data_IF_411118825217
#
_entry.id   IF_411118825217
#
_cell.length_a   1.000
_cell.length_b   1.000
_cell.length_c   1.000
_cell.angle_alpha   90.00
_cell.angle_beta   90.00
_cell.angle_gamma   90.00
#
_symmetry.space_group_name_H-M   'P 1'
#
loop_
_entity.id
_entity.type
_entity.pdbx_description
1 polymer ?
#
# COMPACT_ATOMS: atom_id res chain seq x y z
N UNK A 1 -29.58 -0.03 -10.63
CA UNK A 1 -30.35 0.51 -9.22
C UNK A 1 -31.40 0.06 -9.64
N UNK A 2 -31.58 0.75 -10.66
CA UNK A 2 -33.46 0.45 -10.92
C UNK A 2 -34.20 -0.77 -10.72
N UNK A 3 -34.08 -1.40 -11.57
CA UNK A 3 -34.50 -2.93 -11.86
C UNK A 3 -34.36 -3.59 -10.37
N UNK A 4 -33.44 -4.12 -9.71
CA UNK A 4 -34.29 -4.53 -8.31
C UNK A 4 -35.21 -3.58 -7.60
N UNK A 5 -35.55 -2.46 -6.96
CA UNK A 5 -36.10 -1.43 -6.62
C UNK A 5 -37.68 -1.61 -7.16
N UNK A 6 -37.79 -1.67 -8.40
CA UNK A 6 -38.76 -2.10 -9.44
C UNK A 6 -39.69 -3.13 -8.74
N UNK A 7 -38.48 -4.49 -8.87
CA UNK A 7 -38.95 -5.88 -8.87
C UNK A 7 -39.28 -6.60 -7.10
N UNK A 8 -38.81 -5.75 -6.28
CA UNK A 8 -39.15 -5.81 -4.88
C UNK A 8 -40.53 -5.03 -4.73
N UNK A 9 -41.02 -3.43 -5.40
CA UNK A 9 -42.54 -3.23 -5.45
C UNK A 9 -42.08 -1.95 -4.33
N UNK A 10 -40.67 -1.58 -4.20
CA UNK A 10 -40.37 -0.76 -2.94
C UNK A 10 -40.51 -1.43 -1.57
N UNK A 11 -40.41 -0.86 -0.42
CA UNK A 11 -40.16 -1.03 0.64
C UNK A 11 -41.25 -1.79 1.64
N UNK A 12 -42.44 -1.26 0.92
CA UNK A 12 -44.02 -1.80 1.29
C UNK A 12 -43.95 -3.16 1.94
N UNK A 13 -43.19 -3.97 0.87
CA UNK A 13 -43.09 -5.46 1.21
C UNK A 13 -42.04 -6.24 1.70
N UNK A 14 -41.49 -5.13 2.29
CA UNK A 14 -40.10 -5.61 2.93
C UNK A 14 -40.09 -7.08 4.41
N UNK A 15 -41.75 -6.60 4.79
CA UNK A 15 -42.01 -7.52 5.29
C UNK A 15 -42.15 -9.32 4.79
N UNK A 16 -42.83 -8.73 3.72
CA UNK A 16 -43.08 -10.61 2.76
C UNK A 16 -41.48 -10.73 2.16
N UNK A 17 -40.60 -9.96 2.01
CA UNK A 17 -38.77 -11.00 1.75
C UNK A 17 -38.63 -12.30 2.29
N UNK A 18 -38.40 -12.88 1.54
CA UNK A 18 -37.39 -14.09 2.02
C UNK A 18 -36.34 -12.96 2.65
N UNK A 19 -34.98 -13.89 3.35
CA UNK A 19 -33.91 -13.64 4.22
C UNK A 19 -32.96 -13.17 3.12
N UNK A 20 -33.03 -13.94 1.88
CA UNK A 20 -31.34 -13.92 0.89
C UNK A 20 -31.72 -12.38 -0.09
N UNK A 21 -33.46 -11.84 -0.42
CA UNK A 21 -34.04 -11.19 -0.75
C UNK A 21 -33.60 -9.96 0.41
N UNK A 22 -33.89 -9.98 1.54
CA UNK A 22 -33.37 -9.26 2.25
C UNK A 22 -32.06 -8.81 2.02
N UNK A 23 -30.97 -9.46 2.49
CA UNK A 23 -29.65 -9.77 2.31
C UNK A 23 -29.14 -8.74 0.84
N UNK A 24 -29.76 -9.19 0.26
CA UNK A 24 -29.40 -8.61 -1.34
C UNK A 24 -29.72 -7.01 -1.35
N UNK A 25 -30.68 -6.87 -0.54
CA UNK A 25 -31.01 -5.36 -0.38
C UNK A 25 -29.98 -4.73 0.53
N UNK A 26 -29.54 -5.04 1.40
CA UNK A 26 -28.65 -4.98 2.78
C UNK A 26 -27.03 -4.48 2.01
N UNK A 27 -26.75 -5.20 1.36
CA UNK A 27 -25.69 -5.37 0.62
C UNK A 27 -25.63 -3.78 -0.16
N UNK A 28 -26.16 -3.01 -0.72
CA UNK A 28 -26.55 -1.53 -1.62
C UNK A 28 -26.75 -0.68 0.30
N UNK A 29 -26.62 -0.94 1.02
CA UNK A 29 -27.02 0.43 2.01
C UNK A 29 -25.81 0.48 2.84
N UNK A 30 -25.64 1.86 2.83
CA UNK A 30 -24.57 2.60 3.57
C UNK A 30 -24.74 1.65 4.94
N UNK A 31 -23.18 1.96 5.92
CA UNK A 31 -23.33 1.44 7.18
C UNK A 31 -24.07 2.10 8.05
N UNK A 32 -24.31 3.62 7.64
CA UNK A 32 -25.49 4.18 9.28
C UNK A 32 -26.40 3.91 8.67
N UNK A 33 -27.07 3.36 7.48
CA UNK A 33 -28.65 2.83 6.99
C UNK A 33 -28.78 1.13 7.71
N UNK A 34 -27.51 0.79 7.67
CA UNK A 34 -27.64 -0.69 7.72
C UNK A 34 -27.79 -0.16 9.79
N UNK A 35 -27.23 0.49 10.26
CA UNK A 35 -27.29 0.84 11.96
C UNK A 35 -28.30 1.22 12.19
N UNK A 36 -29.23 1.86 11.27
CA UNK A 36 -30.91 2.42 11.32
C UNK A 36 -31.78 1.38 11.32
N UNK A 37 -31.52 0.58 10.02
CA UNK A 37 -32.47 -0.63 9.80
C UNK A 37 -32.46 -2.09 10.85
N UNK A 38 -30.90 -1.89 11.35
CA UNK A 38 -30.42 -2.98 12.40
C UNK A 38 -31.24 -2.58 13.86
N UNK A 39 -32.14 -1.08 14.42
CA UNK A 39 -32.57 -1.40 15.19
C UNK A 39 -34.31 -1.77 15.11
N UNK A 40 -34.55 -1.36 13.57
CA UNK A 40 -36.33 -1.60 13.79
C UNK A 40 -36.88 -2.64 14.12
N UNK A 41 -35.95 -3.69 13.97
CA UNK A 41 -36.55 -4.94 14.72
C UNK A 41 -35.38 -6.14 15.05
N UNK A 42 -36.10 -7.32 15.55
CA UNK A 42 -34.99 -8.62 15.97
C UNK A 42 -34.56 -9.01 14.47
N UNK A 43 -35.27 -9.39 13.38
CA UNK A 43 -35.34 -9.89 12.41
C UNK A 43 -34.48 -9.32 11.55
N UNK A 44 -34.68 -7.55 11.36
CA UNK A 44 -34.18 -6.89 10.64
C UNK A 44 -31.97 -7.19 11.63
N UNK A 45 -32.62 -7.33 12.77
CA UNK A 45 -30.96 -7.08 13.28
C UNK A 45 -30.11 -8.12 12.34
N UNK A 46 -30.71 -9.32 12.45
CA UNK A 46 -30.52 -10.69 12.43
C UNK A 46 -29.61 -10.48 10.62
N UNK A 47 -30.93 -9.63 10.20
CA UNK A 47 -30.47 -9.65 8.60
C UNK A 47 -29.02 -8.92 7.95
N UNK A 48 -29.20 -7.91 8.72
CA UNK A 48 -27.82 -6.40 8.97
C UNK A 48 -26.59 -7.71 9.32
N UNK A 49 -26.67 -7.95 10.73
CA UNK A 49 -25.70 -9.26 11.36
C UNK A 49 -25.02 -10.05 10.36
N UNK A 50 -25.77 -10.63 9.72
CA UNK A 50 -25.84 -11.90 8.68
C UNK A 50 -25.09 -11.12 7.56
N UNK A 51 -25.48 -10.47 6.41
CA UNK A 51 -25.07 -9.66 5.77
C UNK A 51 -23.55 -9.01 5.64
N UNK A 52 -22.36 -9.10 4.84
CA UNK A 52 -21.04 -8.92 4.72
C UNK A 52 -21.52 -7.20 4.28
N UNK A 53 -20.40 -6.77 5.48
CA UNK A 53 -20.52 -5.41 5.03
C UNK A 53 -18.98 -5.22 4.10
N UNK A 54 -19.28 -4.02 3.42
CA UNK A 54 -18.27 -3.50 2.43
C UNK A 54 -17.03 -2.90 3.14
N UNK A 55 -16.02 -3.59 3.29
CA UNK A 55 -15.19 -2.39 3.85
C UNK A 55 -13.81 -2.61 3.22
N UNK A 56 -13.26 -1.18 2.75
CA UNK A 56 -12.43 -1.08 1.33
C UNK A 56 -11.36 -1.41 1.94
N UNK A 57 -10.81 -0.85 3.17
CA UNK A 57 -9.81 -1.05 4.00
C UNK A 57 -9.39 -0.45 5.17
N UNK A 58 -8.09 -1.48 5.86
CA UNK A 58 -8.53 -1.58 7.41
C UNK A 58 -6.79 -1.10 7.43
N UNK A 59 -6.39 0.03 8.44
CA UNK A 59 -4.92 0.44 9.04
C UNK A 59 -5.34 0.48 9.99
N UNK A 60 -3.61 -0.32 10.98
CA UNK A 60 -3.54 -0.50 12.41
C UNK A 60 -2.05 0.08 12.32
N UNK A 61 -1.66 1.25 13.50
CA UNK A 61 -0.23 1.66 13.54
C UNK A 61 0.05 1.99 14.66
N UNK A 62 1.13 1.88 14.70
CA UNK A 62 1.65 2.97 16.24
C UNK A 62 1.60 4.40 15.65
N UNK A 63 0.78 5.31 16.15
CA UNK A 63 0.64 6.79 15.86
C UNK A 63 1.88 7.78 16.21
N UNK A 64 2.49 7.45 14.64
CA UNK A 64 3.82 8.51 15.25
C UNK A 64 3.38 10.09 15.64
N UNK A 65 2.26 10.61 15.23
CA UNK A 65 1.92 11.81 14.97
C UNK A 65 1.28 12.30 16.83
N UNK A 66 0.45 11.27 16.89
CA UNK A 66 0.00 11.16 18.33
C UNK A 66 1.60 10.76 19.18
N UNK A 67 1.91 10.23 19.34
CA UNK A 67 2.98 9.31 20.03
C UNK A 67 2.99 8.00 20.33
N UNK A 68 4.38 7.06 20.00
CA UNK A 68 4.45 5.95 19.51
C UNK A 68 3.71 4.80 20.60
N UNK A 69 3.28 5.31 21.98
CA UNK A 69 2.56 4.49 22.95
C UNK A 69 1.13 4.58 22.73
N UNK A 70 0.78 5.06 21.52
CA UNK A 70 -0.90 5.04 21.11
C UNK A 70 -0.99 3.88 19.75
N UNK A 71 -1.68 3.20 19.42
CA UNK A 71 -1.96 2.44 18.47
C UNK A 71 -3.49 3.55 17.84
N UNK A 72 -3.41 3.29 16.49
CA UNK A 72 -4.63 3.75 15.69
C UNK A 72 -4.96 2.86 14.89
N UNK A 73 -6.41 2.66 15.06
CA UNK A 73 -7.16 1.81 14.06
C UNK A 73 -7.72 2.22 13.32
N UNK A 74 -7.84 2.15 12.18
CA UNK A 74 -8.73 3.17 10.95
C UNK A 74 -10.00 1.97 9.56
N UNK A 75 -10.45 2.47 9.58
CA UNK A 75 -11.74 1.60 9.33
C UNK A 75 -12.52 2.42 7.84
N UNK A 76 -11.83 2.05 6.70
CA UNK A 76 -12.16 2.70 5.45
C UNK A 76 -13.60 1.78 4.67
N UNK A 77 -15.12 2.43 4.40
CA UNK A 77 -15.81 1.73 3.88
C UNK A 77 -15.90 1.37 2.45
N UNK A 78 -15.73 2.65 1.92
CA UNK A 78 -15.71 2.96 0.19
C UNK A 78 -14.35 3.27 -0.07
N UNK A 79 -14.46 3.28 -1.40
CA UNK A 79 -13.34 3.29 -2.65
C UNK A 79 -13.03 5.45 -2.50
N UNK A 80 -14.15 5.65 -1.96
CA UNK A 80 -14.25 7.53 -2.23
C UNK A 80 -13.63 7.44 -0.67
N UNK A 81 -12.41 8.42 -0.64
CA UNK A 81 -11.62 8.84 0.41
C UNK A 81 -12.13 10.10 1.03
N UNK A 82 -13.40 10.31 1.19
CA UNK A 82 -14.20 11.10 1.62
C UNK A 82 -14.42 10.57 3.26
N UNK A 83 -14.14 11.92 4.30
CA UNK A 83 -14.59 11.52 5.42
C UNK A 83 -15.29 10.89 6.17
N UNK A 84 -16.75 10.99 5.16
CA UNK A 84 -17.82 10.38 5.71
C UNK A 84 -18.18 9.08 6.27
N UNK A 85 -16.78 7.96 5.12
CA UNK A 85 -16.99 6.81 4.63
C UNK A 85 -15.79 6.18 5.49
N UNK A 86 -15.60 7.01 6.42
CA UNK A 86 -13.82 6.55 7.27
C UNK A 86 -14.01 7.02 8.83
N UNK A 87 -13.75 6.09 9.79
CA UNK A 87 -13.56 6.23 10.81
C UNK A 87 -12.18 5.88 11.94
N UNK A 88 -12.13 6.30 12.79
CA UNK A 88 -10.42 5.63 13.78
C UNK A 88 -10.80 5.65 15.03
N UNK A 89 -9.98 4.53 15.62
CA UNK A 89 -9.70 4.96 17.33
C UNK A 89 -8.67 4.69 17.55
N UNK A 90 -8.19 5.08 18.60
CA UNK A 90 -7.20 5.48 19.47
C UNK A 90 -7.16 4.31 20.95
N UNK A 91 -5.92 3.72 20.74
CA UNK A 91 -5.67 3.03 21.50
C UNK A 91 -4.68 3.06 22.60
N UNK A 92 -4.73 2.68 23.81
CA UNK A 92 -3.38 3.38 24.71
C UNK A 92 -3.64 2.85 26.08
N UNK A 93 -2.28 2.56 27.23
CA UNK A 93 -2.69 1.97 28.38
C UNK A 93 -2.59 2.98 28.88
N UNK A 94 -3.73 2.92 30.13
CA UNK A 94 -4.39 3.63 31.35
C UNK A 94 -3.75 2.61 32.47
N UNK A 95 -2.58 2.85 33.33
CA UNK A 95 -2.40 1.67 34.23
C UNK A 95 -2.91 -0.09 33.58
N UNK A 96 -3.48 -0.59 34.67
CA UNK A 96 -3.70 -2.10 33.82
C UNK A 96 -5.12 -2.19 32.69
N UNK A 97 -5.71 -0.94 32.83
CA UNK A 97 -6.53 -0.76 31.63
C UNK A 97 -6.00 -0.21 30.45
N UNK A 98 -7.22 -0.37 29.19
CA UNK A 98 -6.59 0.18 27.98
C UNK A 98 -7.87 1.26 28.31
N UNK A 99 -7.34 2.66 27.38
CA UNK A 99 -8.24 3.69 27.12
C UNK A 99 -8.46 3.53 25.67
N UNK A 100 -9.76 4.07 25.15
CA UNK A 100 -10.11 3.84 23.90
C UNK A 100 -10.68 5.39 23.13
N UNK A 101 -10.41 6.14 22.29
CA UNK A 101 -10.82 7.22 22.32
C UNK A 101 -11.36 7.27 20.47
N UNK A 102 -11.77 8.43 20.05
CA UNK A 102 -11.91 8.55 18.92
C UNK A 102 -10.95 9.24 18.00
N UNK A 103 -10.39 8.57 16.75
CA UNK A 103 -9.30 9.44 16.56
C UNK A 103 -9.58 11.32 15.90
N UNK A 104 -10.72 11.50 15.48
CA UNK A 104 -11.33 12.70 15.20
C UNK A 104 -11.42 13.67 16.67
N UNK A 105 -11.80 12.81 17.28
CA UNK A 105 -11.86 13.74 19.22
C UNK A 105 -11.26 14.28 19.60
N UNK A 106 -9.92 12.75 19.36
CA UNK A 106 -8.44 13.26 19.71
C UNK A 106 -7.85 14.57 19.46
N UNK A 107 -7.82 14.59 17.43
CA UNK A 107 -7.02 15.60 17.19
C UNK A 107 -8.09 17.08 16.80
N UNK A 108 -9.04 17.10 17.52
CA UNK A 108 -10.16 18.65 17.65
C UNK A 108 -9.16 19.41 19.10
N UNK A 109 -9.08 18.48 20.05
CA UNK A 109 -8.74 18.05 21.00
C UNK A 109 -7.23 19.02 21.41
N UNK A 110 -6.28 18.51 20.52
CA UNK A 110 -4.45 18.06 20.71
C UNK A 110 -4.29 18.45 19.79
N UNK A 111 -4.98 18.41 18.31
CA UNK A 111 -3.72 18.16 17.11
C UNK A 111 -4.30 18.42 16.11
N UNK A 112 -4.17 20.02 14.96
CA UNK A 112 -4.98 20.18 13.59
C UNK A 112 -3.99 21.51 13.43
N UNK A 113 -4.22 21.55 12.16
CA UNK A 113 -3.77 23.29 11.51
C UNK A 113 -3.95 24.16 12.60
N UNK A 114 -5.10 24.20 12.58
CA UNK A 114 -5.35 25.34 14.21
C UNK A 114 -6.24 24.40 15.01
N UNK A 115 -5.33 24.12 16.26
CA UNK A 115 -6.00 23.46 17.36
C UNK A 115 -6.34 24.60 17.90
N UNK A 116 -7.87 24.98 18.19
CA UNK A 116 -8.25 25.87 19.05
C UNK A 116 -9.43 25.37 19.79
N UNK A 117 -8.84 24.17 21.30
CA UNK A 117 -9.34 23.83 22.24
C UNK A 117 -10.52 25.20 22.99
N UNK A 118 -9.99 26.43 23.29
CA UNK A 118 -10.73 27.47 23.49
C UNK A 118 -11.74 27.67 22.50
N UNK A 119 -11.88 27.46 21.91
CA UNK A 119 -13.38 27.75 20.41
C UNK A 119 -14.44 26.60 20.78
N UNK A 120 -14.10 25.81 21.16
CA UNK A 120 -15.00 24.78 21.93
C UNK A 120 -15.68 25.13 23.51
N UNK A 121 -17.16 25.16 23.49
CA UNK A 121 -17.38 25.17 24.95
C UNK A 121 -17.75 24.39 26.12
N UNK A 122 -17.54 24.58 27.14
CA UNK A 122 -17.16 23.49 28.06
C UNK A 122 -18.15 22.06 27.89
N UNK A 123 -19.17 22.50 27.07
CA UNK A 123 -20.21 21.17 26.74
C UNK A 123 -19.98 20.54 26.27
N UNK A 124 -19.25 21.30 25.04
CA UNK A 124 -18.64 20.06 23.91
C UNK A 124 -17.35 19.26 24.43
N UNK A 125 -16.37 20.19 25.00
CA UNK A 125 -15.57 19.23 25.88
C UNK A 125 -15.42 18.18 26.66
N UNK A 126 -16.88 18.40 27.55
CA UNK A 126 -17.03 17.30 28.31
C UNK A 126 -17.83 16.26 27.30
N UNK A 127 -18.61 16.52 26.37
CA UNK A 127 -19.29 15.64 25.34
C UNK A 127 -18.48 15.12 25.08
N UNK A 128 -16.79 15.27 24.67
CA UNK A 128 -15.26 14.66 24.11
C UNK A 128 -15.23 13.64 25.26
N UNK A 129 -14.92 14.34 26.54
CA UNK A 129 -14.38 13.36 27.41
C UNK A 129 -15.15 12.60 27.61
N UNK A 130 -16.39 12.66 27.57
CA UNK A 130 -17.65 11.44 28.22
C UNK A 130 -17.91 10.09 26.74
N UNK A 131 -17.15 10.41 25.74
CA UNK A 131 -16.83 9.04 24.31
C UNK A 131 -15.64 8.59 24.05
N UNK A 132 -14.85 8.54 25.88
CA UNK A 132 -13.91 7.88 26.02
C UNK A 132 -14.26 6.77 26.55
N UNK A 133 -13.92 5.49 26.21
CA UNK A 133 -13.95 4.08 26.62
C UNK A 133 -13.01 3.60 27.68
N UNK A 134 -13.01 2.92 28.58
CA UNK A 134 -11.99 2.15 29.56
C UNK A 134 -12.08 0.69 29.84
N UNK A 135 -11.63 0.03 28.86
CA UNK A 135 -11.91 -1.64 29.07
C UNK A 135 -10.55 -2.23 29.92
N UNK A 136 -11.24 -2.95 30.98
CA UNK A 136 -10.68 -3.38 32.20
C UNK A 136 -9.72 -4.10 31.74
N UNK A 137 -8.32 -4.07 32.60
CA UNK A 137 -7.25 -5.45 32.62
C UNK A 137 -6.61 -6.01 31.52
N UNK A 138 -6.64 -5.24 30.98
CA UNK A 138 -6.19 -5.52 29.09
C UNK A 138 -4.91 -4.90 28.53
N UNK A 139 -4.86 -5.39 27.81
CA UNK A 139 -3.33 -4.50 27.11
C UNK A 139 -3.61 -4.02 25.88
N UNK A 140 -3.89 -3.03 25.46
CA UNK A 140 -4.19 -1.97 24.15
C UNK A 140 -3.51 -2.33 22.53
N UNK A 141 -2.87 -2.95 23.10
CA UNK A 141 -1.66 -3.52 21.23
C UNK A 141 -2.79 -4.86 20.90
N UNK A 142 -3.21 -5.79 21.60
CA UNK A 142 -4.55 -7.09 21.01
C UNK A 142 -5.99 -5.94 21.51
N UNK A 143 -6.23 -5.25 22.19
CA UNK A 143 -7.34 -4.76 22.39
C UNK A 143 -7.87 -3.72 20.56
N UNK A 144 -6.56 -3.25 20.37
CA UNK A 144 -6.33 -2.29 19.13
C UNK A 144 -6.77 -3.71 18.05
N UNK A 145 -6.35 -4.55 18.09
CA UNK A 145 -6.10 -5.86 16.90
C UNK A 145 -7.31 -6.46 16.77
N UNK A 146 -7.87 -6.61 18.49
CA UNK A 146 -9.47 -7.25 18.11
C UNK A 146 -10.56 -6.74 17.66
N UNK A 147 -10.35 -5.18 17.74
CA UNK A 147 -11.40 -4.37 17.58
C UNK A 147 -10.94 -4.23 15.46
N UNK A 148 -9.68 -4.20 14.98
CA UNK A 148 -9.55 -4.13 13.68
C UNK A 148 -9.64 -5.92 12.92
N UNK A 149 -9.35 -7.12 13.49
CA UNK A 149 -10.16 -8.02 13.34
C UNK A 149 -11.56 -7.94 13.18
N UNK A 150 -12.29 -7.58 14.29
CA UNK A 150 -13.87 -7.45 14.31
C UNK A 150 -14.42 -6.86 12.90
N UNK A 151 -13.69 -6.20 12.50
CA UNK A 151 -14.14 -5.50 11.01
C UNK A 151 -13.66 -6.34 10.24
N UNK A 152 -12.74 -6.69 9.98
CA UNK A 152 -12.21 -7.62 8.84
C UNK A 152 -13.56 -8.96 9.33
N UNK A 153 -13.74 -9.05 10.20
CA UNK A 153 -14.60 -10.12 10.25
C UNK A 153 -16.06 -9.91 9.73
N UNK A 154 -16.25 -8.34 9.94
CA UNK A 154 -18.04 -8.35 9.30
C UNK A 154 -17.60 -8.19 7.72
N UNK A 155 -16.41 -7.92 7.42
CA UNK A 155 -16.62 -8.06 5.57
C UNK A 155 -15.68 -9.46 5.17
N UNK A 156 -15.76 -10.66 6.11
CA UNK A 156 -15.48 -11.82 5.75
C UNK A 156 -14.15 -11.63 5.07
N UNK A 157 -13.15 -11.11 5.84
CA UNK A 157 -11.67 -10.63 5.16
C UNK A 157 -11.87 -10.49 3.85
N UNK A 158 -12.64 -9.90 3.39
CA UNK A 158 -12.55 -9.34 1.65
C UNK A 158 -12.16 -8.26 1.36
N UNK A 159 -11.50 -7.41 2.65
CA UNK A 159 -11.01 -6.40 2.03
C UNK A 159 -10.12 -6.01 1.20
N UNK A 160 -10.10 -4.90 0.35
CA UNK A 160 -9.22 -4.60 -0.87
C UNK A 160 -7.43 -4.47 -0.11
N UNK A 161 -7.56 -3.08 0.99
CA UNK A 161 -6.10 -2.98 1.21
C UNK A 161 -5.87 -3.16 2.75
N UNK A 162 -4.83 -3.29 3.32
CA UNK A 162 -4.57 -3.60 4.63
C UNK A 162 -3.29 -2.68 4.77
N UNK A 163 -3.42 -2.13 6.11
CA UNK A 163 -2.31 -1.55 6.61
C UNK A 163 -1.51 -2.10 7.93
N UNK A 164 -0.82 -2.29 8.09
CA UNK A 164 -0.54 -2.65 9.30
C UNK A 164 1.24 -1.95 9.51
N UNK A 165 1.32 -0.76 10.44
CA UNK A 165 2.92 -0.43 10.65
C UNK A 165 2.51 -0.63 12.70
N UNK A 166 2.54 -1.36 12.95
CA UNK A 166 2.07 -2.14 14.67
C UNK A 166 3.60 -2.53 14.91
N UNK A 167 4.36 -2.23 15.49
CA UNK A 167 5.26 -2.66 16.62
C UNK A 167 4.94 -4.04 17.38
N UNK A 168 5.86 -5.05 17.72
CA UNK A 168 5.06 -6.63 18.56
C UNK A 168 3.70 -6.60 17.87
N UNK A 169 3.51 -6.90 16.84
CA UNK A 169 1.56 -7.58 15.84
C UNK A 169 1.79 -8.70 17.01
N UNK A 170 0.50 -8.62 18.20
CA UNK A 170 0.71 -10.20 18.57
C UNK A 170 0.19 -11.58 17.62
N UNK A 171 0.42 -12.03 16.50
CA UNK A 171 0.54 -12.69 15.82
C UNK A 171 -0.08 -13.86 16.25
N UNK A 172 0.22 -14.74 17.58
CA UNK A 172 -0.67 -16.09 18.21
C UNK A 172 -1.76 -15.78 18.75
N UNK A 173 -2.30 -14.30 18.69
CA UNK A 173 -3.81 -14.11 19.23
C UNK A 173 -4.33 -13.93 17.60
N UNK A 174 -4.23 -13.66 16.43
CA UNK A 174 -4.60 -13.09 15.23
C UNK A 174 -5.58 -14.44 14.99
N UNK A 175 -6.59 -13.96 14.31
CA UNK A 175 -7.91 -14.67 14.09
C UNK A 175 -7.39 -15.18 12.33
N UNK A 176 -6.82 -14.22 11.91
CA UNK A 176 -6.56 -13.98 10.36
C UNK A 176 -5.92 -15.54 9.61
N UNK A 177 -6.89 -16.06 9.06
CA UNK A 177 -6.48 -17.31 8.19
C UNK A 177 -6.33 -16.76 6.72
N UNK A 178 -6.99 -15.77 6.04
CA UNK A 178 -6.73 -15.45 4.74
C UNK A 178 -7.15 -14.14 4.34
N UNK A 179 -6.41 -13.34 3.35
CA UNK A 179 -7.15 -12.21 2.93
C UNK A 179 -7.62 -12.29 1.53
N UNK A 180 -8.49 -13.30 1.17
CA UNK A 180 -8.03 -13.24 -0.29
C UNK A 180 -8.67 -12.41 -1.73
N UNK A 181 -8.98 -11.35 -0.83
CA UNK A 181 -9.90 -10.09 -1.79
C UNK A 181 -8.35 -9.23 -1.64
N UNK A 182 -7.74 -9.15 -0.95
CA UNK A 182 -6.55 -8.12 -0.56
C UNK A 182 -5.77 -8.41 -1.90
N UNK A 183 -5.32 -7.06 -2.10
CA UNK A 183 -4.48 -6.63 -3.54
C UNK A 183 -3.37 -5.63 -3.07
N UNK A 184 -3.72 -4.59 -2.42
CA UNK A 184 -2.25 -3.69 -2.00
C UNK A 184 -1.98 -3.76 -0.33
N UNK A 185 -1.19 -4.32 0.15
CA UNK A 185 -0.39 -4.14 1.26
C UNK A 185 0.23 -3.23 1.65
N UNK A 186 0.67 -2.71 2.43
CA UNK A 186 1.33 -1.77 3.57
C UNK A 186 1.82 -2.22 4.78
N UNK A 187 2.82 -3.02 4.89
CA UNK A 187 3.03 -3.62 6.44
C UNK A 187 4.95 -3.29 7.30
N UNK A 188 4.55 -2.47 8.00
CA UNK A 188 5.82 -2.41 8.97
C UNK A 188 6.25 -3.24 10.10
N UNK A 189 7.21 -4.31 9.86
CA UNK A 189 7.29 -4.61 11.16
C UNK A 189 9.14 -4.53 11.77
N UNK A 190 9.17 -5.44 13.03
CA UNK A 190 10.21 -5.17 13.87
C UNK A 190 11.16 -6.60 12.90
N UNK A 191 10.60 -8.17 12.38
CA UNK A 191 11.39 -8.92 12.18
C UNK A 191 10.89 -9.54 10.97
N UNK A 192 11.66 -10.12 10.47
CA UNK A 192 11.16 -11.36 9.37
C UNK A 192 10.09 -12.16 9.20
N UNK A 193 10.11 -12.19 10.42
CA UNK A 193 8.85 -13.38 10.68
C UNK A 193 7.55 -13.17 10.90
N UNK A 194 7.28 -11.90 11.22
CA UNK A 194 6.18 -11.02 10.90
C UNK A 194 5.78 -10.82 9.63
N UNK A 195 6.57 -10.83 8.90
CA UNK A 195 6.39 -10.21 7.28
C UNK A 195 5.95 -11.78 6.83
N UNK A 196 6.53 -12.51 7.56
CA UNK A 196 6.58 -14.05 7.11
C UNK A 196 5.14 -14.82 6.78
N UNK A 197 4.54 -14.45 8.03
CA UNK A 197 3.16 -14.41 8.71
C UNK A 197 2.34 -13.78 8.00
N UNK A 198 2.27 -12.83 7.52
CA UNK A 198 1.56 -11.73 6.79
C UNK A 198 1.50 -12.60 5.43
N UNK A 199 2.27 -12.48 5.06
CA UNK A 199 2.38 -12.51 3.00
C UNK A 199 1.69 -14.15 2.85
N UNK A 200 1.81 -15.06 3.93
CA UNK A 200 1.23 -16.48 3.82
C UNK A 200 -0.04 -15.90 4.07
N UNK A 201 -0.95 -14.81 4.38
CA UNK A 201 -2.31 -14.68 4.17
C UNK A 201 -2.84 -14.25 3.07
N UNK A 202 -1.77 -13.46 2.33
CA UNK A 202 -2.03 -12.89 1.14
C UNK A 202 -2.66 -13.65 -0.41
N UNK A 203 -3.17 -13.50 -1.37
CA UNK A 203 -3.20 -13.85 -2.92
C UNK A 203 -2.03 -13.71 -3.62
N UNK A 204 -1.96 -14.58 -4.14
CA UNK A 204 -0.74 -14.54 -5.31
C UNK A 204 -0.39 -13.46 -5.94
N UNK A 205 -1.26 -13.19 -7.05
CA UNK A 205 -1.36 -11.57 -7.78
C UNK A 205 -1.76 -10.55 -7.31
N UNK A 206 -0.83 -9.85 -6.16
CA UNK A 206 -0.62 -8.67 -5.86
C UNK A 206 -0.69 -7.51 -6.57
N UNK A 207 -1.65 -6.57 -6.31
CA UNK A 207 -0.87 -5.32 -7.16
C UNK A 207 0.16 -4.41 -6.83
N UNK A 208 0.25 -4.29 -4.92
CA UNK A 208 1.13 -3.56 -4.53
C UNK A 208 1.69 -4.06 -3.19
N UNK A 209 2.60 -4.79 -3.50
CA UNK A 209 3.55 -4.51 -1.73
C UNK A 209 4.46 -3.56 -0.91
N UNK A 210 3.88 -3.55 -0.09
CA UNK A 210 4.84 -2.14 0.49
C UNK A 210 5.42 -3.11 1.93
N UNK A 211 6.87 -3.39 1.96
CA UNK A 211 7.05 -3.76 3.11
C UNK A 211 8.40 -2.24 4.12
N UNK A 212 8.21 -2.10 5.21
CA UNK A 212 8.99 -1.25 5.46
C UNK A 212 9.44 -1.88 7.18
N UNK A 213 10.69 -1.68 7.20
CA UNK A 213 11.40 -1.92 8.52
C UNK A 213 10.62 -0.39 9.59
N UNK A 214 10.18 -1.05 10.52
CA UNK A 214 9.92 0.13 11.62
C UNK A 214 10.76 1.01 12.11
N UNK A 215 10.89 2.19 12.55
CA UNK A 215 11.69 3.00 13.16
C UNK A 215 12.38 2.98 14.10
N UNK A 216 13.97 2.63 14.29
CA UNK A 216 14.77 2.27 15.79
C UNK A 216 14.74 1.14 15.61
N UNK A 217 14.47 -0.04 14.87
CA UNK A 217 14.53 -1.32 15.06
C UNK A 217 15.97 -1.54 14.10
N UNK A 218 16.13 -3.00 15.05
CA UNK A 218 18.13 -3.14 13.93
C UNK A 218 17.73 -3.37 12.77
N UNK A 219 18.75 -3.07 11.97
CA UNK A 219 18.67 -3.51 10.52
C UNK A 219 18.34 -5.06 10.22
N UNK A 220 17.33 -5.29 9.87
CA UNK A 220 17.29 -6.97 8.86
C UNK A 220 16.98 -6.87 7.50
N UNK A 221 17.15 -7.99 6.99
CA UNK A 221 17.39 -8.32 5.94
C UNK A 221 16.42 -9.24 4.96
N UNK A 222 15.74 -9.07 4.26
CA UNK A 222 14.57 -10.18 4.13
C UNK A 222 14.96 -10.91 2.81
N UNK A 223 15.05 -12.22 3.47
CA UNK A 223 15.56 -13.27 3.15
C UNK A 223 15.00 -14.09 1.73
N UNK A 224 15.78 -14.17 0.82
CA UNK A 224 15.89 -14.47 -0.68
C UNK A 224 14.52 -15.86 -1.02
N UNK A 225 14.43 -16.55 0.43
CA UNK A 225 13.20 -17.50 0.26
C UNK A 225 12.22 -16.82 0.35
N UNK A 226 11.92 -16.16 1.35
CA UNK A 226 10.71 -15.21 1.85
C UNK A 226 10.54 -14.57 0.69
N UNK A 227 11.43 -13.38 -0.14
CA UNK A 227 11.31 -13.07 -1.40
C UNK A 227 10.54 -13.71 -3.02
N UNK A 228 11.30 -15.28 -2.45
CA UNK A 228 10.58 -16.11 -3.81
C UNK A 228 9.12 -16.68 -3.48
N UNK A 229 8.32 -16.18 -2.47
CA UNK A 229 6.75 -15.95 -2.81
C UNK A 229 6.52 -15.63 -3.56
N UNK A 230 5.40 -16.54 -4.26
CA UNK A 230 4.70 -15.92 -5.23
C UNK A 230 3.80 -14.28 -5.01
N UNK A 231 3.39 -14.04 -4.45
CA UNK A 231 3.09 -13.23 -3.42
C UNK A 231 4.02 -11.57 -3.46
N UNK A 232 5.35 -11.89 -4.39
CA UNK A 232 5.94 -11.11 -4.42
C UNK A 232 6.56 -10.71 -5.86
N UNK A 233 6.95 -12.13 -6.41
CA UNK A 233 7.68 -12.11 -7.22
C UNK A 233 6.36 -12.39 -8.79
N UNK A 234 5.06 -12.10 -8.73
CA UNK A 234 4.02 -12.00 -9.60
C UNK A 234 3.72 -10.58 -9.17
N UNK A 235 3.94 -9.77 -8.52
CA UNK A 235 3.79 -8.57 -8.01
C UNK A 235 4.09 -7.40 -8.78
N UNK A 236 3.25 -6.15 -9.28
CA UNK A 236 3.20 -5.18 -10.23
C UNK A 236 3.83 -4.09 -9.38
N UNK A 237 3.39 -3.83 -8.62
CA UNK A 237 4.62 -2.94 -7.86
C UNK A 237 4.77 -3.29 -6.45
N UNK A 238 6.38 -2.81 -6.02
CA UNK A 238 7.18 -3.14 -5.29
C UNK A 238 8.04 -2.09 -4.59
N UNK A 239 7.62 -2.17 -3.19
CA UNK A 239 8.33 -0.69 -2.20
C UNK A 239 8.77 -1.18 -0.72
N UNK A 240 9.92 -1.78 -1.04
CA UNK A 240 10.57 -2.11 0.29
C UNK A 240 11.42 -0.84 0.60
N UNK A 241 11.34 -0.28 1.72
CA UNK A 241 11.81 0.60 2.67
C UNK A 241 12.50 0.02 3.81
N UNK A 242 13.60 -1.86 3.45
CA UNK A 242 14.65 -2.42 3.71
C UNK A 242 15.32 -3.09 2.94
N UNK A 243 16.05 -3.66 3.64
CA UNK A 243 17.10 -4.95 2.70
C UNK A 243 16.28 -6.00 2.23
N UNK A 244 16.75 -5.92 1.13
CA UNK A 244 16.00 -7.13 0.14
C UNK A 244 17.29 -7.99 -0.39
N UNK A 245 17.26 -9.34 -0.48
CA UNK A 245 18.51 -10.31 -0.48
C UNK A 245 17.68 -11.03 -2.02
N UNK A 246 17.43 -10.59 -3.00
CA UNK A 246 17.05 -10.94 -4.31
C UNK A 246 18.53 -11.42 -4.85
N UNK A 247 18.70 -12.71 -5.01
CA UNK A 247 19.10 -13.05 -5.76
C UNK A 247 19.07 -12.66 -7.29
N UNK A 248 20.27 -12.97 -8.65
CA UNK A 248 19.90 -11.99 -9.66
C UNK A 248 19.08 -12.90 -10.43
N UNK A 249 19.23 -14.10 -10.24
CA UNK A 249 17.84 -15.26 -11.19
C UNK A 249 16.58 -14.75 -10.70
N UNK A 250 16.39 -13.88 -8.84
CA UNK A 250 15.14 -13.99 -9.10
C UNK A 250 14.74 -12.51 -9.32
N UNK A 251 15.73 -11.35 -9.31
CA UNK A 251 15.61 -10.10 -9.73
C UNK A 251 15.23 -10.60 -11.75
N UNK A 252 16.11 -11.14 -12.21
CA UNK A 252 15.78 -11.31 -13.70
C UNK A 252 14.46 -11.91 -13.86
N UNK A 253 13.52 -12.32 -13.13
CA UNK A 253 12.41 -12.98 -13.22
C UNK A 253 11.19 -12.05 -12.60
N UNK A 254 11.49 -10.74 -11.91
CA UNK A 254 10.74 -11.00 -11.23
C UNK A 254 9.41 -9.77 -11.71
N UNK A 255 8.21 -10.15 -11.92
CA UNK A 255 7.02 -9.52 -12.68
C UNK A 255 6.63 -7.65 -12.65
N UNK A 256 7.30 -7.13 -11.76
CA UNK A 256 7.04 -5.78 -11.45
C UNK A 256 7.14 -4.91 -12.35
N UNK A 257 6.18 -4.13 -12.58
CA UNK A 257 6.53 -2.86 -13.37
C UNK A 257 7.25 -1.34 -13.13
N UNK A 258 6.77 -1.67 -11.81
CA UNK A 258 7.95 -0.56 -11.11
C UNK A 258 8.11 -1.25 -9.32
N UNK A 259 9.36 -0.82 -9.12
CA UNK A 259 10.16 -1.56 -7.52
C UNK A 259 11.05 -0.63 -7.37
N UNK A 260 10.89 -0.76 -6.03
CA UNK A 260 12.18 0.27 -5.33
C UNK A 260 12.73 -0.84 -4.20
N UNK A 261 13.36 -0.94 -3.76
CA UNK A 261 14.29 -1.51 -2.76
C UNK A 261 15.67 -1.47 -2.65
N UNK A 262 16.54 -1.92 -1.02
CA UNK A 262 18.14 -1.67 -0.82
C UNK A 262 18.75 -2.92 -1.37
N UNK A 263 19.13 -3.44 -2.67
CA UNK A 263 19.80 -4.79 -2.40
C UNK A 263 20.74 -5.01 -2.24
N UNK A 264 20.92 -6.21 -1.91
CA UNK A 264 22.31 -6.94 -1.46
C UNK A 264 22.80 -7.40 -2.05
N UNK A 265 22.49 -8.31 -2.76
CA UNK A 265 23.21 -9.55 -3.77
C UNK A 265 22.66 -9.59 -4.95
N UNK A 266 22.17 -8.34 -5.56
CA UNK A 266 22.25 -8.16 -6.76
C UNK A 266 23.50 -7.83 -7.24
N UNK A 267 23.85 -8.45 -8.35
CA UNK A 267 25.29 -8.31 -9.14
C UNK A 267 25.06 -6.56 -9.95
N UNK A 268 26.29 -6.18 -10.34
CA UNK A 268 26.16 -5.81 -11.81
C UNK A 268 26.41 -6.29 -13.27
N UNK A 269 26.19 -7.70 -12.81
CA UNK A 269 26.38 -8.35 -14.32
C UNK A 269 24.40 -8.69 -14.44
N UNK A 270 24.30 -9.08 -12.89
CA UNK A 270 22.33 -9.28 -13.14
C UNK A 270 21.86 -8.04 -13.08
N UNK A 271 21.76 -6.80 -12.96
CA UNK A 271 21.67 -5.43 -13.59
C UNK A 271 21.90 -5.52 -15.21
N UNK A 272 22.82 -5.62 -15.43
CA UNK A 272 23.40 -5.62 -17.21
C UNK A 272 22.23 -6.52 -17.42
N UNK A 273 22.17 -8.12 -17.10
CA UNK A 273 21.55 -8.76 -18.23
C UNK A 273 20.35 -8.47 -17.91
N UNK A 274 19.22 -8.13 -16.67
CA UNK A 274 17.94 -7.44 -16.46
C UNK A 274 17.53 -6.72 -17.64
N UNK A 275 18.77 -5.60 -18.07
CA UNK A 275 18.60 -4.39 -19.23
C UNK A 275 18.35 -4.99 -20.81
N UNK A 276 19.37 -5.82 -20.60
CA UNK A 276 19.61 -6.80 -22.02
C UNK A 276 18.46 -7.40 -22.29
N UNK A 277 17.87 -7.98 -21.16
CA UNK A 277 16.58 -8.67 -21.30
C UNK A 277 15.36 -7.66 -21.81
N UNK A 278 15.39 -6.54 -21.40
CA UNK A 278 14.52 -5.23 -21.69
C UNK A 278 14.74 -4.80 -23.28
N UNK A 279 15.77 -4.44 -23.42
CA UNK A 279 16.77 -4.10 -24.91
C UNK A 279 15.88 -5.01 -25.92
N UNK A 280 16.16 -6.67 -25.76
CA UNK A 280 15.67 -7.31 -26.91
C UNK A 280 14.41 -7.67 -26.95
N UNK A 281 13.22 -6.75 -26.00
CA UNK A 281 12.25 -6.68 -25.87
C UNK A 281 11.43 -8.05 -25.15
N UNK A 282 12.16 -8.55 -24.36
CA UNK A 282 11.84 -10.00 -23.51
C UNK A 282 11.98 -9.26 -22.06
N UNK A 283 11.51 -8.10 -21.60
CA UNK A 283 11.33 -7.29 -20.60
C UNK A 283 10.15 -7.78 -19.97
N UNK A 284 9.97 -6.76 -18.74
CA UNK A 284 8.46 -7.32 -17.93
C UNK A 284 7.74 -6.31 -18.63
N UNK A 285 6.66 -6.52 -19.20
CA UNK A 285 5.45 -5.61 -19.97
C UNK A 285 5.39 -4.68 -19.17
N UNK A 286 4.67 -3.19 -19.76
CA UNK A 286 4.84 -2.29 -19.16
C UNK A 286 5.64 -1.94 -17.99
N UNK A 287 6.98 -1.89 -17.66
CA UNK A 287 8.11 -2.01 -17.57
C UNK A 287 8.05 -0.14 -17.04
N UNK A 288 8.33 -0.02 -16.02
CA UNK A 288 7.97 1.90 -15.40
C UNK A 288 9.64 2.07 -15.05
N UNK A 289 10.30 1.58 -14.15
CA UNK A 289 11.10 2.20 -13.07
C UNK A 289 11.55 1.00 -12.02
N UNK A 290 13.19 0.89 -12.07
CA UNK A 290 13.69 -0.18 -11.36
C UNK A 290 14.48 1.30 -10.29
N UNK A 291 14.59 1.07 -8.71
CA UNK A 291 15.38 1.53 -7.83
C UNK A 291 15.74 0.58 -7.01
N UNK A 292 17.24 0.68 -7.59
CA UNK A 292 17.86 -0.47 -6.75
C UNK A 292 18.84 0.45 -5.55
N UNK A 293 18.42 0.67 -4.07
CA UNK A 293 19.47 1.79 -3.26
C UNK A 293 20.59 0.16 -3.00
N UNK A 294 21.77 0.75 -2.54
CA UNK A 294 22.97 -0.09 -2.40
C UNK A 294 23.94 0.78 -1.64
N UNK A 295 24.72 0.04 -0.46
CA UNK A 295 26.16 0.36 -0.34
C UNK A 295 27.40 -0.20 -0.63
N UNK A 296 27.11 -1.01 -1.96
CA UNK A 296 28.19 -1.40 -2.42
C UNK A 296 28.97 0.07 -3.74
N UNK A 297 30.19 0.21 -4.12
CA UNK A 297 29.94 1.10 -5.55
C UNK A 297 29.89 -0.04 -6.74
N UNK A 298 28.93 0.64 -7.30
CA UNK A 298 28.36 0.44 -8.63
C UNK A 298 29.51 0.51 -9.37
N UNK A 299 30.17 -0.62 -10.23
CA UNK A 299 30.76 -0.13 -11.99
C UNK A 299 30.06 0.28 -12.94
N UNK A 300 29.74 1.36 -13.31
CA UNK A 300 29.01 1.93 -14.92
C UNK A 300 29.61 1.04 -15.91
N UNK A 301 30.81 0.75 -16.37
CA UNK A 301 31.30 0.23 -17.47
C UNK A 301 30.69 -1.57 -17.45
N UNK A 302 30.66 -2.06 -16.25
CA UNK A 302 30.33 -3.51 -15.80
C UNK A 302 29.02 -3.43 -16.52
N UNK A 303 27.34 -2.44 -15.47
CA UNK A 303 26.78 -2.64 -15.96
C UNK A 303 25.90 -2.05 -17.80
N UNK A 304 26.93 -1.69 -18.37
CA UNK A 304 26.91 -1.24 -19.59
C UNK A 304 27.27 -2.10 -20.34
N UNK A 305 27.82 -2.97 -19.90
CA UNK A 305 28.66 -3.89 -20.61
C UNK A 305 27.72 -4.56 -21.73
N UNK A 306 28.18 -4.15 -23.47
CA UNK A 306 27.16 -5.07 -24.54
C UNK A 306 26.35 -4.48 -24.83
N UNK A 307 26.07 -3.40 -23.93
CA UNK A 307 25.00 -2.36 -24.24
C UNK A 307 24.85 -1.16 -26.04
N UNK A 308 23.78 -1.03 -26.20
CA UNK A 308 24.39 0.17 -26.95
C UNK A 308 23.79 1.11 -26.11
N UNK A 309 24.21 2.29 -26.38
CA UNK A 309 23.51 3.28 -25.62
C UNK A 309 24.37 4.87 -25.88
N UNK A 310 23.65 5.71 -25.37
CA UNK A 310 24.19 6.91 -25.28
C UNK A 310 24.44 7.80 -24.36
N UNK A 311 25.33 8.42 -23.65
CA UNK A 311 25.96 8.66 -22.20
C UNK A 311 25.28 10.29 -22.48
N UNK A 312 24.63 11.05 -21.30
CA UNK A 312 24.00 11.62 -21.21
C UNK A 312 25.45 12.77 -21.26
N UNK A 313 26.39 12.84 -21.31
CA UNK A 313 27.05 13.95 -21.50
C UNK A 313 27.64 14.54 -22.98
N UNK A 314 27.36 15.65 -23.02
CA UNK A 314 27.70 16.10 -24.28
C UNK A 314 26.25 16.21 -25.29
N UNK A 315 26.14 15.34 -26.37
CA UNK A 315 24.73 15.52 -27.18
C UNK A 315 23.73 15.90 -27.18
N UNK A 316 23.42 14.47 -26.32
CA UNK A 316 22.22 14.44 -25.48
C UNK A 316 21.57 15.27 -24.71
N UNK A 317 22.14 15.66 -23.50
CA UNK A 317 21.94 16.98 -22.72
C UNK A 317 21.79 18.04 -23.51
N UNK A 318 22.61 18.28 -24.32
CA UNK A 318 22.03 19.84 -25.03
C UNK A 318 20.85 19.53 -26.26
N UNK A 319 20.51 18.28 -26.78
CA UNK A 319 19.24 18.22 -27.16
C UNK A 319 18.04 18.40 -26.19
N UNK A 320 18.19 17.64 -25.01
CA UNK A 320 16.76 16.98 -23.82
C UNK A 320 17.07 17.70 -22.82
N UNK A 321 17.38 19.16 -22.57
CA UNK A 321 17.94 19.90 -21.65
C UNK A 321 16.85 19.93 -20.59
N UNK A 322 15.71 20.07 -20.55
CA UNK A 322 14.39 20.12 -19.97
C UNK A 322 14.18 18.49 -19.33
N UNK A 323 14.34 17.53 -20.26
CA UNK A 323 13.99 16.38 -19.70
C UNK A 323 15.19 16.34 -18.46
N UNK A 324 16.36 16.22 -18.84
CA UNK A 324 18.09 15.87 -18.74
C UNK A 324 17.65 16.89 -16.80
N UNK A 325 17.14 18.34 -16.77
CA UNK A 325 17.58 19.00 -15.54
C UNK A 325 16.21 18.54 -14.54
N UNK A 326 15.18 17.80 -15.39
CA UNK A 326 13.91 17.39 -14.62
C UNK A 326 14.03 16.14 -13.64
N UNK A 327 14.51 15.04 -14.69
CA UNK A 327 15.32 13.80 -14.20
C UNK A 327 16.56 13.75 -13.14
N UNK A 328 17.45 14.94 -13.12
CA UNK A 328 18.38 15.53 -12.17
C UNK A 328 17.64 15.89 -10.74
N UNK A 329 16.48 17.33 -11.07
CA UNK A 329 15.65 17.33 -9.92
C UNK A 329 15.00 15.97 -8.97
N UNK A 330 14.82 15.32 -9.88
CA UNK A 330 13.70 14.24 -9.28
C UNK A 330 14.80 13.01 -8.25
N UNK A 331 15.68 12.69 -8.99
CA UNK A 331 16.21 11.54 -8.97
C UNK A 331 17.79 12.06 -8.19
N UNK A 332 18.58 12.92 -8.41
CA UNK A 332 20.28 13.20 -8.18
C UNK A 332 21.14 11.89 -8.51
N UNK A 333 20.34 11.92 -9.53
CA UNK A 333 21.56 11.03 -10.73
C UNK A 333 22.71 11.29 -11.00
N UNK A 334 23.65 9.98 -10.37
CA UNK A 334 25.00 9.86 -10.97
C UNK A 334 25.25 10.16 -12.46
N UNK A 335 25.98 9.34 -13.21
CA UNK A 335 26.62 9.03 -14.52
C UNK A 335 25.08 7.92 -14.87
N UNK A 336 24.84 8.65 -16.16
CA UNK A 336 23.54 8.15 -17.03
C UNK A 336 23.90 8.03 -18.60
N UNK A 337 23.47 7.13 -18.64
CA UNK A 337 23.27 6.36 -20.29
C UNK A 337 20.94 6.16 -20.44
N UNK A 338 21.15 6.22 -21.98
CA UNK A 338 20.10 6.22 -22.79
C UNK A 338 20.10 5.38 -23.67
N UNK A 339 19.52 4.22 -22.63
CA UNK A 339 19.57 2.76 -23.60
C UNK A 339 18.08 2.16 -24.62
N UNK A 340 18.77 2.08 -25.85
CA UNK A 340 17.74 1.97 -26.55
C UNK A 340 17.04 0.84 -26.76
N UNK A 341 15.57 0.38 -26.82
CA UNK A 341 15.19 -0.87 -27.40
C UNK A 341 15.25 -1.61 -29.00
N UNK A 342 15.92 -2.53 -28.83
CA UNK A 342 16.04 -3.22 -29.99
C UNK A 342 15.10 -3.71 -30.76
N UNK A 343 13.78 -3.35 -30.43
CA UNK A 343 12.37 -4.18 -31.12
C UNK A 343 12.15 -2.23 -31.61
N UNK A 344 11.79 -1.68 -30.70
CA UNK A 344 11.08 -0.54 -31.28
C UNK A 344 11.98 0.47 -31.32
N UNK A 345 12.73 1.29 -31.89
CA UNK A 345 13.96 2.46 -31.59
C UNK A 345 13.06 3.81 -30.94
N UNK A 346 12.03 3.97 -31.11
CA UNK A 346 11.45 4.90 -30.50
C UNK A 346 11.19 4.62 -28.70
N UNK A 347 11.70 3.54 -28.21
CA UNK A 347 11.07 3.12 -26.55
C UNK A 347 13.15 3.03 -26.46
N UNK A 348 13.31 3.77 -25.14
CA UNK A 348 14.21 3.72 -24.39
C UNK A 348 14.24 3.86 -23.01
N UNK A 349 15.41 3.30 -22.46
CA UNK A 349 15.38 3.49 -20.61
C UNK A 349 16.83 4.23 -20.32
N UNK A 350 16.62 5.26 -19.16
CA UNK A 350 17.61 5.69 -18.80
C UNK A 350 18.12 5.06 -17.92
N UNK A 351 19.31 3.93 -17.50
CA UNK A 351 20.55 3.97 -16.69
C UNK A 351 20.78 4.93 -16.21
N UNK A 352 20.86 5.29 -14.74
CA UNK A 352 21.73 5.93 -14.05
C UNK A 352 22.09 5.31 -12.93
N UNK A 353 23.68 5.48 -12.23
CA UNK A 353 24.22 5.43 -11.26
C UNK A 353 25.05 6.29 -10.26
N UNK A 354 24.59 6.42 -9.70
CA UNK A 354 25.02 6.97 -8.32
C UNK A 354 25.90 6.20 -6.82
N UNK A 355 26.42 6.80 -6.13
CA UNK A 355 26.90 5.68 -5.08
C UNK A 355 26.28 5.44 -4.21
N UNK A 356 25.01 5.69 -4.06
CA UNK A 356 23.82 4.86 -3.37
C UNK A 356 22.78 4.11 -3.86
N UNK A 357 22.55 4.33 -5.52
CA UNK A 357 21.65 4.10 -5.80
C UNK A 357 22.01 3.91 -7.26
N UNK A 358 21.19 2.73 -8.46
CA UNK A 358 21.28 2.40 -9.53
C UNK A 358 19.62 2.59 -9.72
N UNK A 359 19.40 3.38 -10.65
CA UNK A 359 17.66 4.00 -11.24
C UNK A 359 17.99 3.43 -12.53
N UNK A 360 17.23 2.61 -12.86
CA UNK A 360 16.38 2.16 -14.62
C UNK A 360 15.14 2.72 -14.64
N UNK A 361 14.86 3.24 -15.25
CA UNK A 361 13.89 4.27 -15.81
C UNK A 361 13.40 3.87 -17.50
N UNK A 362 11.97 4.12 -17.54
CA UNK A 362 11.57 3.66 -18.76
C UNK A 362 11.36 4.96 -19.36
N UNK A 363 12.12 5.81 -20.23
CA UNK A 363 11.95 7.62 -20.39
C UNK A 363 11.68 8.12 -21.57
N UNK A 364 12.07 6.78 -22.94
CA UNK A 364 12.26 7.26 -23.64
C UNK A 364 10.37 6.62 -24.31
N UNK A 365 9.73 7.39 -24.98
CA UNK A 365 8.25 6.69 -25.31
C UNK A 365 8.00 6.82 -26.80
N UNK A 366 7.95 5.99 -27.55
CA UNK A 366 6.78 5.70 -28.72
C UNK A 366 5.63 6.93 -28.99
N UNK A 367 5.94 7.96 -29.28
CA UNK A 367 4.72 9.38 -29.89
C UNK A 367 4.41 9.13 -31.32
N UNK A 368 3.33 9.35 -31.52
CA UNK A 368 3.18 9.76 -33.15
C UNK A 368 1.94 10.75 -33.42
N UNK A 369 2.30 11.72 -34.06
CA UNK A 369 2.10 13.53 -34.47
C UNK A 369 2.07 13.84 -35.57
N UNK A 370 0.48 13.49 -36.33
CA UNK A 370 0.58 13.95 -37.76
C UNK A 370 1.31 12.87 -38.47
N UNK A 371 1.37 11.52 -38.07
CA UNK A 371 2.13 10.59 -39.01
C UNK A 371 3.31 10.43 -38.86
N UNK A 372 3.59 11.69 -38.06
CA UNK A 372 5.41 11.30 -37.63
C UNK A 372 5.83 10.93 -36.64
N UNK A 373 6.82 9.73 -36.44
CA UNK A 373 6.94 9.20 -35.31
C UNK A 373 8.58 9.75 -34.50
N UNK A 374 8.07 10.24 -33.45
CA UNK A 374 9.03 10.34 -32.82
C UNK A 374 9.35 10.15 -31.23
N UNK A 375 10.32 10.04 -30.18
CA UNK A 375 10.85 9.72 -28.78
C UNK A 375 10.32 10.67 -28.51
N UNK A 376 9.47 10.82 -27.58
CA UNK A 376 8.81 11.52 -26.31
C UNK A 376 10.32 11.31 -24.98
N UNK A 377 10.94 12.52 -24.65
CA UNK A 377 11.34 11.68 -23.41
C UNK A 377 11.11 12.30 -21.54
N UNK A 378 10.21 11.37 -21.17
CA UNK A 378 9.59 12.25 -19.97
C UNK A 378 9.52 11.19 -18.42
N UNK A 379 9.55 11.38 -17.34
CA UNK A 379 9.58 10.10 -16.23
C UNK A 379 8.11 9.77 -15.87
N UNK A 380 7.16 10.69 -16.44
CA UNK A 380 5.55 9.96 -16.61
C UNK A 380 5.28 10.39 -17.50
N UNK A 381 5.03 9.39 -18.24
CA UNK A 381 3.46 9.60 -19.40
C UNK A 381 2.36 8.00 -19.29
#
# INVERSE_FOLDING_TARGET
>A
MNSVVKFIGGFEKWNELNDDCRMAVVKFLEYEDRCKLGICSKRDYYTVKSTSLGVHSISIKNDQHIGFDYVSVTVVLDDDFNSVNRFGLIFSQLGENTQVRWYEDHLKLHQGDNPWPERFSDSYKERLKNRIMVLKSCNYEEEAVKFAEKWMKKCNFELKYIGVEMKNYPIDKSQIKSLPKCKTINFGADDVETFRWWIQKLPNQMKDVQLVRLPNQKVFTIPSDLLNAPQIMQTADINFWCRADFSDEQFLNLSANNFSFHCVNITDKGITDYIKKWANGNGVPYFESAMLWTTENRNFEEMTRGLEYREWDGDFENEEPNFCSLFRRCYDPGRCAQIYSKVDPYESITLSVASDLVLIHKTGHKMEDNGWTYTKYCIRC
#
